data_IF_873218996420
#
_entry.id   IF_873218996420
#
_cell.length_a   1.000
_cell.length_b   1.000
_cell.length_c   1.000
_cell.angle_alpha   90.00
_cell.angle_beta   90.00
_cell.angle_gamma   90.00
#
_symmetry.space_group_name_H-M   'P 1'
#
loop_
_entity.id
_entity.type
_entity.pdbx_description
1 polymer ?
#
# COMPACT_ATOMS: atom_id res chain seq x y z
N UNK A 1 38.26 -14.90 26.94
CA UNK A 1 37.46 -13.78 26.99
C UNK A 1 37.14 -13.16 25.82
N UNK A 2 35.46 -13.64 25.82
CA UNK A 2 34.31 -13.66 24.70
C UNK A 2 33.27 -13.54 25.71
N UNK A 3 32.85 -12.09 25.74
CA UNK A 3 31.31 -12.55 26.44
C UNK A 3 30.21 -12.52 24.99
N UNK A 4 29.71 -13.81 25.06
CA UNK A 4 28.43 -14.31 24.42
C UNK A 4 27.24 -13.53 24.70
N UNK A 5 26.93 -12.27 23.57
CA UNK A 5 25.78 -11.34 23.55
C UNK A 5 24.40 -12.53 23.43
N UNK A 6 24.35 -12.57 25.03
CA UNK A 6 23.07 -13.04 25.09
C UNK A 6 21.81 -11.93 24.59
N UNK A 7 21.44 -12.36 22.96
CA UNK A 7 19.82 -11.30 23.21
C UNK A 7 19.04 -12.02 24.28
N UNK A 8 18.71 -10.91 25.15
CA UNK A 8 17.54 -10.71 25.92
C UNK A 8 16.33 -11.28 25.29
N UNK A 9 16.05 -12.82 25.93
CA UNK A 9 14.94 -13.14 25.30
C UNK A 9 14.16 -12.56 26.39
N UNK A 10 13.51 -11.22 25.50
CA UNK A 10 12.17 -11.01 25.93
C UNK A 10 10.75 -12.04 26.36
N UNK A 11 10.44 -11.83 27.37
CA UNK A 11 9.75 -13.03 28.21
C UNK A 11 8.71 -13.32 27.08
N UNK A 12 8.67 -14.24 26.63
CA UNK A 12 7.53 -15.20 25.41
C UNK A 12 6.23 -15.20 26.25
N UNK A 13 5.57 -14.27 27.22
CA UNK A 13 4.45 -13.83 27.99
C UNK A 13 2.99 -13.82 26.68
N UNK A 14 2.55 -14.77 26.36
CA UNK A 14 1.61 -14.79 25.28
C UNK A 14 0.93 -13.28 24.60
N UNK A 15 1.35 -13.06 23.40
CA UNK A 15 0.79 -12.08 23.13
C UNK A 15 0.12 -12.53 22.16
N UNK A 16 -1.26 -12.32 21.83
CA UNK A 16 -2.43 -12.99 21.12
C UNK A 16 -2.41 -13.33 19.69
N UNK A 17 -1.75 -12.22 18.93
CA UNK A 17 -0.95 -12.23 17.42
C UNK A 17 -0.16 -13.83 17.62
N UNK A 18 0.59 -13.50 18.17
CA UNK A 18 1.91 -14.63 17.69
C UNK A 18 1.33 -16.18 18.01
N UNK A 19 0.53 -16.14 18.78
CA UNK A 19 -0.42 -17.55 19.06
C UNK A 19 -1.64 -17.46 17.96
N UNK A 20 -1.72 -16.78 17.11
CA UNK A 20 -2.25 -16.72 15.75
C UNK A 20 -1.57 -17.20 14.82
N UNK A 21 -0.98 -16.58 14.75
CA UNK A 21 0.39 -16.73 13.67
C UNK A 21 0.92 -18.28 14.22
N UNK A 22 1.33 -19.03 14.80
CA UNK A 22 1.38 -20.08 15.24
C UNK A 22 0.73 -21.22 15.08
N UNK A 23 -0.68 -20.97 15.58
CA UNK A 23 -2.19 -22.05 15.01
C UNK A 23 -2.26 -21.78 13.49
N UNK A 24 -2.30 -20.68 12.77
CA UNK A 24 -2.92 -20.76 11.52
C UNK A 24 -2.00 -20.93 10.51
N UNK A 25 -0.65 -20.88 10.81
CA UNK A 25 0.44 -21.09 9.99
C UNK A 25 0.37 -20.51 8.34
N UNK A 26 -0.27 -19.37 8.30
CA UNK A 26 -0.65 -18.98 6.73
C UNK A 26 -0.11 -17.23 6.59
N UNK A 27 0.70 -17.13 7.67
CA UNK A 27 1.26 -15.48 7.99
C UNK A 27 2.18 -15.31 8.62
N UNK A 28 3.36 -14.42 8.18
CA UNK A 28 4.12 -14.11 9.59
C UNK A 28 4.13 -12.68 9.67
N UNK A 29 4.55 -12.17 11.17
CA UNK A 29 4.74 -10.94 12.10
C UNK A 29 5.49 -10.30 10.96
N UNK A 30 5.65 -8.80 11.16
CA UNK A 30 6.37 -7.76 9.99
C UNK A 30 7.24 -7.89 10.25
N UNK A 31 8.35 -7.95 11.35
CA UNK A 31 9.73 -8.37 11.46
C UNK A 31 10.19 -9.47 11.28
N UNK A 32 9.45 -10.81 11.20
CA UNK A 32 10.05 -11.88 10.39
C UNK A 32 9.94 -12.09 9.01
N UNK A 33 9.42 -10.65 8.20
CA UNK A 33 8.47 -10.62 6.99
C UNK A 33 10.28 -9.73 6.05
N UNK A 34 10.75 -10.07 5.09
CA UNK A 34 11.96 -9.60 4.50
C UNK A 34 11.55 -8.23 3.79
N UNK A 35 12.09 -7.41 4.17
CA UNK A 35 11.97 -5.95 3.79
C UNK A 35 12.09 -5.70 2.21
N UNK A 36 11.43 -5.47 1.37
CA UNK A 36 11.37 -5.45 0.06
C UNK A 36 11.73 -3.87 -0.42
N UNK A 37 13.29 -3.23 -1.05
CA UNK A 37 13.81 -1.69 -1.49
C UNK A 37 12.63 -1.34 -2.02
N UNK A 38 11.87 -1.41 -2.29
CA UNK A 38 10.26 -0.65 -2.52
C UNK A 38 10.08 0.09 -1.39
N UNK A 39 10.02 0.09 -0.25
CA UNK A 39 10.31 0.86 1.17
C UNK A 39 11.04 1.75 1.46
N UNK A 40 12.32 1.64 0.31
CA UNK A 40 12.66 3.04 0.66
C UNK A 40 12.46 3.80 -0.01
N UNK A 41 11.61 4.12 -0.87
CA UNK A 41 10.78 4.87 -1.98
C UNK A 41 10.41 6.08 -1.53
N UNK A 42 9.93 6.55 -1.77
CA UNK A 42 8.71 7.65 -1.50
C UNK A 42 7.84 7.59 -2.59
N UNK A 43 6.57 7.36 -2.60
CA UNK A 43 5.52 7.02 -3.24
C UNK A 43 4.31 8.25 -3.12
N UNK A 44 3.34 8.14 -4.11
CA UNK A 44 2.13 8.94 -3.75
C UNK A 44 0.96 8.33 -4.26
N UNK A 45 -0.18 8.73 -3.57
CA UNK A 45 -1.65 8.31 -3.50
C UNK A 45 -2.57 9.13 -4.52
N UNK A 46 -3.16 9.17 -5.16
CA UNK A 46 -4.13 10.52 -5.78
C UNK A 46 -5.44 11.06 -4.96
N UNK A 47 -5.41 9.83 -3.83
CA UNK A 47 -6.54 10.30 -2.85
C UNK A 47 -6.37 11.52 -1.56
N UNK A 48 -5.02 11.78 -1.51
CA UNK A 48 -4.65 13.12 -0.35
C UNK A 48 -4.86 14.59 -1.23
N UNK A 49 -4.73 14.25 -2.60
CA UNK A 49 -4.79 15.81 -3.65
C UNK A 49 -6.33 15.89 -4.14
N UNK A 50 -6.91 14.79 -4.82
CA UNK A 50 -7.76 14.75 -5.69
C UNK A 50 -9.07 13.92 -5.46
N UNK A 51 -9.28 13.35 -4.33
CA UNK A 51 -10.35 12.83 -3.99
C UNK A 51 -10.60 11.13 -5.26
N UNK A 52 -11.66 12.09 -5.65
CA UNK A 52 -12.62 11.32 -7.14
C UNK A 52 -11.83 12.13 -8.13
N UNK A 53 -11.86 13.00 -7.87
CA UNK A 53 -11.41 14.10 -9.34
C UNK A 53 -10.09 14.02 -10.23
N UNK A 54 -9.43 12.42 -10.54
CA UNK A 54 -8.29 12.45 -10.88
C UNK A 54 -8.47 12.63 -12.32
N UNK A 55 -7.89 13.38 -12.75
CA UNK A 55 -7.11 13.75 -14.32
C UNK A 55 -5.33 13.41 -14.66
N UNK A 56 -5.57 12.91 -16.00
CA UNK A 56 -3.75 12.56 -16.22
C UNK A 56 -3.14 14.18 -15.82
N UNK A 57 -3.44 15.18 -16.27
CA UNK A 57 -2.93 16.62 -15.93
C UNK A 57 -2.52 17.02 -15.03
N UNK A 58 -3.84 16.95 -13.64
CA UNK A 58 -3.62 16.58 -12.31
C UNK A 58 -2.14 16.08 -11.85
N UNK A 59 -2.14 14.81 -12.27
CA UNK A 59 -0.81 13.69 -11.53
C UNK A 59 0.02 14.10 -12.25
N UNK A 60 0.44 14.79 -13.31
CA UNK A 60 1.40 15.45 -13.82
C UNK A 60 1.80 16.88 -13.31
N UNK A 61 1.11 17.73 -12.95
CA UNK A 61 1.50 18.34 -12.53
C UNK A 61 1.63 18.54 -10.73
N UNK A 62 1.02 17.21 -10.14
CA UNK A 62 1.37 16.68 -9.06
C UNK A 62 2.62 16.41 -8.67
N UNK A 63 3.02 15.73 -9.73
CA UNK A 63 4.59 14.63 -10.10
C UNK A 63 5.74 16.16 -10.03
N UNK A 64 5.60 16.90 -10.90
CA UNK A 64 6.25 17.94 -11.47
C UNK A 64 6.26 19.21 -9.56
N UNK A 65 5.37 19.19 -9.34
CA UNK A 65 5.71 20.23 -7.97
C UNK A 65 6.54 19.12 -6.83
N UNK A 66 5.90 18.03 -6.82
CA UNK A 66 6.62 17.16 -5.83
C UNK A 66 8.19 16.71 -6.21
N UNK A 67 8.60 16.80 -7.38
CA UNK A 67 10.42 16.99 -7.93
C UNK A 67 10.30 18.02 -7.79
N UNK A 68 10.20 19.54 -7.73
CA UNK A 68 10.67 20.46 -7.63
C UNK A 68 10.37 20.75 -5.95
N UNK A 69 9.51 20.54 -5.73
CA UNK A 69 10.05 20.29 -3.88
C UNK A 69 11.09 19.92 -3.19
N UNK A 70 11.95 18.97 -4.35
CA UNK A 70 12.70 17.79 -3.76
C UNK A 70 12.38 16.47 -3.17
N UNK A 71 11.15 16.45 -3.16
CA UNK A 71 10.46 15.03 -2.85
C UNK A 71 9.81 14.33 -4.24
N UNK A 72 11.09 14.11 -5.31
CA UNK A 72 10.12 13.33 -6.04
C UNK A 72 9.56 11.40 -6.12
N UNK A 73 8.25 11.50 -6.39
CA UNK A 73 7.72 10.08 -5.86
C UNK A 73 8.76 9.21 -7.12
N UNK A 74 8.55 7.67 -6.80
CA UNK A 74 9.15 6.88 -7.14
C UNK A 74 8.33 5.35 -7.94
N UNK A 75 6.89 5.93 -7.16
CA UNK A 75 5.59 5.27 -7.36
C UNK A 75 4.45 5.94 -7.13
N UNK A 76 3.01 6.12 -8.01
CA UNK A 76 1.84 6.44 -7.65
C UNK A 76 0.99 5.37 -7.82
N UNK A 77 0.43 5.27 -6.64
CA UNK A 77 -0.84 4.55 -6.68
C UNK A 77 -2.36 5.46 -7.21
N UNK A 78 -2.88 5.47 -8.14
CA UNK A 78 -4.19 5.76 -8.55
C UNK A 78 -5.24 5.52 -7.90
N UNK A 79 -5.61 5.92 -6.91
CA UNK A 79 -6.88 5.70 -5.90
C UNK A 79 -8.23 4.60 -6.44
N UNK A 80 -8.95 4.30 -5.30
CA UNK A 80 -10.25 3.88 -6.33
C UNK A 80 -11.52 5.10 -6.75
N UNK A 81 -12.12 4.55 -7.52
CA UNK A 81 -13.29 6.08 -8.14
C UNK A 81 -12.82 6.59 -9.26
N UNK A 82 -11.48 6.84 -9.53
CA UNK A 82 -10.70 7.79 -10.54
C UNK A 82 -11.22 7.21 -12.11
N UNK A 83 -11.80 5.62 -12.53
CA UNK A 83 -12.11 5.23 -13.61
C UNK A 83 -13.87 5.39 -13.89
N UNK A 84 -14.32 5.99 -14.68
CA UNK A 84 -15.38 5.73 -15.39
C UNK A 84 -15.65 4.51 -16.06
N UNK A 85 -17.11 4.01 -15.75
CA UNK A 85 -17.09 2.33 -16.71
C UNK A 85 -18.39 2.95 -17.58
N UNK A 86 -17.84 3.21 -19.03
CA UNK A 86 -18.97 4.23 -19.85
C UNK A 86 -19.83 2.82 -20.57
N UNK A 87 -20.98 3.63 -20.52
CA UNK A 87 -22.54 2.60 -21.16
C UNK A 87 -22.21 2.20 -22.65
N UNK A 88 -21.32 2.36 -22.88
CA UNK A 88 -22.02 3.02 -24.89
C UNK A 88 -21.49 1.44 -25.44
N UNK A 89 -21.37 0.48 -24.91
CA UNK A 89 -21.06 -1.15 -25.04
C UNK A 89 -21.32 -2.13 -24.32
N UNK A 90 -22.90 -2.08 -23.47
CA UNK A 90 -23.03 -3.24 -23.08
C UNK A 90 -23.91 -4.25 -23.69
N UNK A 91 -22.76 -5.31 -23.50
CA UNK A 91 -23.66 -6.77 -23.58
C UNK A 91 -24.10 -6.81 -22.74
N UNK A 92 -26.05 -7.04 -23.21
CA UNK A 92 -26.86 -7.67 -22.44
C UNK A 92 -26.93 -8.55 -21.43
N UNK A 93 -25.83 -9.38 -21.05
CA UNK A 93 -25.20 -10.27 -20.82
C UNK A 93 -24.42 -10.15 -19.05
N UNK A 94 -24.02 -9.27 -19.50
CA UNK A 94 -22.84 -8.48 -18.04
C UNK A 94 -23.45 -7.82 -17.60
N UNK A 95 -23.49 -8.28 -16.18
CA UNK A 95 -23.60 -7.66 -14.83
C UNK A 95 -22.34 -7.05 -14.62
N UNK A 96 -22.11 -5.70 -14.49
CA UNK A 96 -21.48 -4.44 -14.50
C UNK A 96 -22.00 -4.24 -12.62
N UNK A 97 -20.98 -4.74 -11.68
CA UNK A 97 -21.15 -4.18 -10.41
C UNK A 97 -20.47 -2.96 -9.97
N UNK A 98 -21.42 -1.83 -9.82
CA UNK A 98 -20.85 -0.35 -9.55
C UNK A 98 -20.72 -0.73 -8.17
N UNK A 99 -18.88 -0.23 -8.27
CA UNK A 99 -18.46 -0.48 -6.62
C UNK A 99 -18.99 0.65 -5.64
N UNK A 100 -18.62 0.15 -4.71
CA UNK A 100 -19.51 1.05 -3.66
C UNK A 100 -19.51 2.45 -3.78
N UNK A 101 -20.05 2.99 -3.26
CA UNK A 101 -20.03 4.60 -3.41
C UNK A 101 -19.98 4.88 -1.89
#
# INVERSE_FOLDING_TARGET
MQAKVEKCRVSRRLNPTWAVEDHMQTFHHREKKKLLGLLDWFGWCTWDAFFIDVTAEGVEECHKSLSSGGTPPRFLIIDDVWQEIGNENKDPNVVVQEGAQ
#
